data_IF_581485758260
#
_entry.id   IF_581485758260
#
_cell.length_a   1.000
_cell.length_b   1.000
_cell.length_c   1.000
_cell.angle_alpha   90.00
_cell.angle_beta   90.00
_cell.angle_gamma   90.00
#
_symmetry.space_group_name_H-M   'P 1'
#
loop_
_entity.id
_entity.type
_entity.pdbx_description
1 polymer ?
#
# COMPACT_ATOMS: atom_id res chain seq x y z
N UNK A 1 9.42 -27.59 2.27
CA UNK A 1 10.11 -26.83 3.17
C UNK A 1 10.97 -26.05 2.04
N UNK A 2 10.78 -24.50 2.44
CA UNK A 2 11.30 -23.30 1.66
C UNK A 2 12.59 -23.19 1.90
N UNK A 3 13.56 -23.22 0.45
CA UNK A 3 15.30 -23.12 0.94
C UNK A 3 15.56 -22.18 1.62
N UNK A 4 16.62 -22.19 2.33
CA UNK A 4 17.20 -21.27 3.46
C UNK A 4 16.87 -19.54 2.84
N UNK A 5 17.68 -19.44 1.30
CA UNK A 5 17.59 -18.47 0.85
C UNK A 5 15.81 -17.77 0.33
N UNK A 6 15.08 -18.40 0.30
CA UNK A 6 13.47 -18.23 0.00
C UNK A 6 13.17 -17.35 0.94
N UNK A 7 13.13 -18.42 2.58
CA UNK A 7 12.82 -17.85 3.68
C UNK A 7 13.06 -16.23 4.16
N UNK A 8 14.74 -16.04 3.62
CA UNK A 8 15.37 -14.91 3.99
C UNK A 8 14.64 -13.62 3.20
N UNK A 9 14.23 -13.27 2.58
CA UNK A 9 14.04 -12.79 0.97
C UNK A 9 12.91 -12.67 0.97
N UNK A 10 12.05 -13.59 1.36
CA UNK A 10 10.35 -13.69 2.17
C UNK A 10 10.34 -12.48 3.32
N UNK A 11 11.21 -12.93 4.04
CA UNK A 11 11.32 -11.88 5.30
C UNK A 11 11.40 -10.93 5.13
N UNK A 12 12.75 -10.31 4.34
CA UNK A 12 12.89 -8.69 3.42
C UNK A 12 11.73 -8.48 3.34
N UNK A 13 11.16 -8.66 2.30
CA UNK A 13 9.57 -7.94 2.06
C UNK A 13 8.62 -7.72 2.94
N UNK A 14 8.78 -8.83 3.74
CA UNK A 14 7.87 -8.67 4.95
C UNK A 14 7.94 -7.16 6.02
N UNK A 15 9.25 -7.43 5.83
CA UNK A 15 9.82 -6.30 7.01
C UNK A 15 9.75 -4.52 6.28
N UNK A 16 10.31 -4.96 4.87
CA UNK A 16 10.25 -3.97 3.81
C UNK A 16 8.24 -3.26 4.26
N UNK A 17 7.35 -4.62 3.69
CA UNK A 17 5.99 -4.40 3.87
C UNK A 17 5.45 -3.49 4.95
N UNK A 18 6.02 -4.09 6.34
CA UNK A 18 5.93 -3.59 7.38
C UNK A 18 6.03 -2.08 7.95
N UNK A 19 7.54 -1.75 7.07
CA UNK A 19 8.02 -0.73 7.88
C UNK A 19 7.48 0.84 6.88
N UNK A 20 7.23 0.47 5.07
CA UNK A 20 6.38 1.27 4.70
C UNK A 20 4.57 0.96 4.64
N UNK A 21 4.13 0.72 5.54
CA UNK A 21 2.69 0.37 5.77
C UNK A 21 3.12 1.35 7.49
N UNK A 22 3.92 1.07 8.18
CA UNK A 22 3.81 2.41 9.47
C UNK A 22 4.68 3.71 9.22
N UNK A 23 5.09 3.80 8.59
CA UNK A 23 5.72 4.70 7.70
C UNK A 23 4.59 5.42 6.88
N UNK A 24 3.83 5.09 6.24
CA UNK A 24 2.50 5.36 5.81
C UNK A 24 1.76 6.35 6.17
N UNK A 25 1.41 5.60 7.77
CA UNK A 25 0.46 5.57 8.59
C UNK A 25 0.81 7.04 9.64
N UNK A 26 2.17 7.03 9.67
CA UNK A 26 3.11 7.95 10.61
C UNK A 26 2.62 9.08 10.02
N UNK A 27 3.13 9.22 8.39
CA UNK A 27 2.68 10.25 7.57
C UNK A 27 1.29 10.88 7.48
N UNK A 28 0.54 9.96 7.50
CA UNK A 28 -1.22 10.16 7.66
C UNK A 28 -1.51 10.90 8.93
N UNK A 29 -0.69 10.54 10.17
CA UNK A 29 -0.69 11.34 11.32
C UNK A 29 -0.50 12.58 11.35
N UNK A 30 1.02 12.33 11.03
CA UNK A 30 1.66 14.33 10.63
C UNK A 30 1.24 14.95 10.10
N UNK A 31 0.68 14.69 8.62
CA UNK A 31 -0.41 15.63 7.67
C UNK A 31 -1.66 16.08 8.64
N UNK A 32 -2.07 15.30 9.25
CA UNK A 32 -3.44 15.22 10.35
C UNK A 32 -2.99 16.46 11.12
N UNK A 33 -2.13 16.42 11.96
CA UNK A 33 -1.42 17.37 13.08
C UNK A 33 -1.35 18.78 12.15
N UNK A 34 -0.84 19.01 11.41
CA UNK A 34 -0.44 20.03 10.39
C UNK A 34 -1.78 20.44 9.90
N UNK A 35 -3.10 19.85 9.41
CA UNK A 35 -3.77 20.55 8.93
C UNK A 35 -4.58 20.40 10.30
N UNK A 36 -4.97 20.16 11.54
CA UNK A 36 -5.54 20.67 12.88
C UNK A 36 -4.62 22.02 13.20
N UNK A 37 -3.23 22.07 12.92
CA UNK A 37 -2.59 23.26 13.33
C UNK A 37 -2.68 24.01 12.38
N UNK A 38 -3.43 24.00 11.24
CA UNK A 38 -3.68 25.37 10.32
C UNK A 38 -5.12 25.84 10.53
N UNK A 39 -6.40 25.24 10.75
CA UNK A 39 -7.36 25.03 11.61
C UNK A 39 -7.73 26.08 13.02
N UNK A 40 -6.52 25.67 14.01
CA UNK A 40 -6.49 26.07 14.64
C UNK A 40 -5.91 27.69 15.14
N UNK A 41 -4.89 27.58 14.53
CA UNK A 41 -3.86 28.89 14.63
C UNK A 41 -4.59 30.16 14.29
N UNK A 42 -4.34 31.27 15.15
CA UNK A 42 -5.16 32.81 14.73
C UNK A 42 -3.57 33.71 13.68
N UNK A 43 -2.63 33.11 13.65
CA UNK A 43 -1.60 33.82 12.47
C UNK A 43 -2.01 33.01 11.23
N UNK A 44 -2.06 33.66 10.37
CA UNK A 44 -2.52 33.49 9.15
C UNK A 44 -0.62 32.79 8.27
N UNK A 45 -0.06 32.84 9.09
CA UNK A 45 1.27 33.02 8.08
C UNK A 45 1.81 31.18 8.11
N UNK A 46 1.29 30.92 9.89
CA UNK A 46 1.36 29.49 10.42
C UNK A 46 0.77 28.62 9.93
N UNK A 47 -1.14 29.34 9.14
CA UNK A 47 -1.76 28.38 8.92
C UNK A 47 -1.10 28.13 7.53
N UNK A 48 -0.67 29.14 6.63
CA UNK A 48 -0.08 29.03 5.33
C UNK A 48 1.12 27.71 5.57
N UNK A 49 1.95 27.57 6.32
CA UNK A 49 3.24 26.95 6.76
C UNK A 49 2.65 25.78 7.09
N UNK A 50 1.40 25.50 7.57
CA UNK A 50 1.20 24.37 8.18
C UNK A 50 0.87 23.21 6.78
N UNK A 51 -0.58 23.92 6.19
CA UNK A 51 -0.97 23.19 4.87
C UNK A 51 0.17 23.04 3.43
N UNK A 52 1.09 23.97 3.67
CA UNK A 52 2.09 23.73 2.41
C UNK A 52 2.91 22.52 2.69
N UNK A 53 3.60 22.34 4.16
CA UNK A 53 3.98 21.40 4.65
C UNK A 53 2.91 20.23 4.13
N UNK A 54 1.97 20.35 4.95
CA UNK A 54 1.14 18.72 4.59
C UNK A 54 0.90 18.32 3.08
N UNK A 55 0.94 19.33 2.32
CA UNK A 55 1.17 18.88 0.90
C UNK A 55 2.76 18.72 0.45
N UNK A 56 3.94 18.70 0.70
CA UNK A 56 4.76 18.39 0.50
C UNK A 56 5.29 17.02 1.59
N UNK A 57 4.46 16.82 2.59
CA UNK A 57 4.49 15.83 2.88
C UNK A 57 3.66 14.63 2.29
N UNK A 58 2.73 14.84 1.78
CA UNK A 58 1.65 13.76 0.76
C UNK A 58 2.53 13.60 -0.26
N UNK A 59 3.07 14.58 -0.78
CA UNK A 59 3.59 13.74 -2.27
C UNK A 59 5.12 13.52 -2.03
N UNK A 60 5.93 14.20 -1.17
CA UNK A 60 7.15 13.44 -1.21
C UNK A 60 7.44 12.24 -0.41
N UNK A 61 6.76 12.09 0.78
CA UNK A 61 6.80 10.74 1.29
C UNK A 61 5.29 9.64 1.83
N UNK A 62 4.45 10.39 1.79
CA UNK A 62 3.57 9.65 1.73
C UNK A 62 3.13 8.76 0.78
N UNK A 63 2.78 9.26 -0.46
CA UNK A 63 2.48 8.87 -1.48
C UNK A 63 3.64 7.34 -1.54
N UNK A 64 5.21 8.03 -1.54
CA UNK A 64 5.84 7.12 -1.89
C UNK A 64 6.18 5.50 -1.30
N UNK A 65 5.40 5.75 0.33
CA UNK A 65 5.55 4.67 0.92
C UNK A 65 4.49 4.08 1.14
N UNK A 66 3.36 4.90 0.95
CA UNK A 66 1.61 4.04 0.60
C UNK A 66 2.16 3.11 -0.77
N UNK A 67 2.57 3.35 -1.69
CA UNK A 67 2.93 2.86 -3.27
C UNK A 67 3.99 1.76 -2.66
N UNK A 68 4.95 1.74 -2.23
CA UNK A 68 5.77 0.73 -1.53
C UNK A 68 5.20 -0.51 -0.84
N UNK A 69 4.64 0.23 0.53
CA UNK A 69 3.36 -0.80 1.03
C UNK A 69 2.07 -1.56 -0.12
N UNK A 70 1.54 -1.09 -0.86
CA UNK A 70 0.36 -1.37 -1.53
C UNK A 70 1.31 -2.58 -2.31
N UNK A 71 2.38 -2.22 -3.23
CA UNK A 71 3.30 -3.15 -4.25
C UNK A 71 3.54 -4.98 -3.12
N UNK A 72 4.34 -4.44 -2.17
CA UNK A 72 5.04 -5.27 -1.14
C UNK A 72 3.95 -5.95 -0.99
N UNK A 73 2.72 -5.54 -0.48
CA UNK A 73 1.38 -6.87 0.00
C UNK A 73 1.01 -7.40 -1.42
N UNK A 74 0.69 -6.37 -2.71
CA UNK A 74 0.33 -7.38 -3.60
C UNK A 74 1.54 -8.32 -4.08
N UNK A 75 2.31 -7.83 -3.85
CA UNK A 75 3.41 -8.90 -3.99
C UNK A 75 3.59 -10.36 -3.20
N UNK A 76 3.59 -9.92 -1.97
CA UNK A 76 3.08 -10.83 -0.74
C UNK A 76 1.61 -11.91 -1.07
N UNK A 77 0.93 -11.15 -0.90
CA UNK A 77 -0.65 -11.82 -1.66
C UNK A 77 -0.53 -12.93 -2.76
N UNK A 78 0.52 -12.31 -4.13
CA UNK A 78 0.57 -12.74 -4.97
C UNK A 78 1.75 -14.18 -4.57
N UNK A 79 3.10 -13.84 -4.90
CA UNK A 79 3.62 -14.63 -4.42
C UNK A 79 4.06 -16.31 -2.96
N UNK A 80 2.89 -16.01 -2.30
CA UNK A 80 2.61 -16.73 -1.72
C UNK A 80 1.55 -17.42 -1.08
N UNK A 81 1.03 -18.72 -0.82
CA UNK A 81 -0.11 -19.44 -0.77
C UNK A 81 -1.01 -19.15 0.37
N UNK A 82 -0.84 -17.84 0.55
CA UNK A 82 -2.00 -16.84 0.71
C UNK A 82 -3.04 -16.45 -0.14
N UNK A 83 -2.35 -16.17 -1.05
CA UNK A 83 -3.70 -15.10 -2.14
C UNK A 83 -3.99 -14.38 -1.78
N UNK A 84 -4.62 -13.32 -2.60
CA UNK A 84 -5.61 -12.46 -2.52
C UNK A 84 -6.88 -13.00 -1.81
N UNK A 85 -7.77 -13.71 -2.49
CA UNK A 85 -9.15 -13.87 -2.01
C UNK A 85 -9.23 -15.44 -1.13
N UNK A 86 -8.15 -16.15 -0.88
CA UNK A 86 -8.44 -17.62 -0.03
C UNK A 86 -8.65 -16.76 1.62
N UNK A 87 -8.19 -15.73 2.24
CA UNK A 87 -8.75 -15.81 3.36
C UNK A 87 -9.07 -14.68 3.50
N UNK A 88 -10.42 -14.24 3.83
CA UNK A 88 -11.16 -13.11 4.49
C UNK A 88 -10.41 -12.33 4.88
N UNK A 89 -9.55 -11.93 5.64
CA UNK A 89 -8.74 -11.05 6.59
C UNK A 89 -7.56 -10.49 5.48
N UNK A 90 -7.10 -11.32 4.52
CA UNK A 90 -6.29 -10.91 3.12
C UNK A 90 -6.89 -9.78 2.34
N UNK A 91 -7.94 -10.32 2.10
CA UNK A 91 -9.18 -9.83 1.15
C UNK A 91 -9.84 -8.16 1.95
N UNK A 92 -9.98 -8.05 3.31
CA UNK A 92 -10.64 -7.33 3.73
C UNK A 92 -9.09 -5.91 3.64
N UNK A 93 -8.12 -6.75 4.10
CA UNK A 93 -6.70 -5.72 4.04
C UNK A 93 -6.72 -5.04 2.32
N UNK A 94 -7.03 -5.77 1.78
CA UNK A 94 -6.86 -5.73 0.17
C UNK A 94 -7.97 -4.57 -0.51
N UNK A 95 -9.05 -4.59 -0.34
CA UNK A 95 -10.08 -3.65 0.01
C UNK A 95 -9.46 -2.29 0.24
N UNK A 96 -9.50 -2.58 1.74
CA UNK A 96 -9.09 -1.31 2.49
C UNK A 96 -8.10 -0.06 1.44
N UNK A 97 -6.90 -1.11 1.73
CA UNK A 97 -5.37 -0.54 0.61
C UNK A 97 -6.18 0.20 -0.46
N UNK A 98 -6.79 -0.35 -1.51
CA UNK A 98 -7.05 -0.01 -2.67
C UNK A 98 -8.35 1.46 -2.76
N UNK A 99 -9.23 1.07 -2.13
CA UNK A 99 -10.27 2.60 -0.82
C UNK A 99 -9.60 3.50 -0.94
N UNK A 100 -8.23 3.38 0.13
CA UNK A 100 -7.67 4.06 0.06
C UNK A 100 -6.74 4.92 -0.44
N UNK A 101 -5.87 4.30 -1.39
CA UNK A 101 -5.18 4.79 -2.21
C UNK A 101 -5.85 5.60 -3.50
N UNK A 102 -7.22 5.05 -3.67
CA UNK A 102 -7.98 5.50 -4.56
C UNK A 102 -8.67 6.87 -4.17
N UNK A 103 -8.67 7.01 -2.84
CA UNK A 103 -9.28 8.69 -2.37
C UNK A 103 -7.88 9.30 -2.17
N UNK A 104 -6.80 8.83 -1.53
CA UNK A 104 -5.65 9.38 -1.49
C UNK A 104 -5.32 10.11 -2.55
N UNK A 105 -5.24 9.64 -3.68
CA UNK A 105 -4.35 9.89 -5.20
C UNK A 105 -5.80 11.03 -5.64
N UNK A 106 -6.97 10.24 -5.79
CA UNK A 106 -7.89 11.51 -6.57
C UNK A 106 -8.95 12.32 -6.01
N UNK A 107 -9.15 12.73 -4.50
CA UNK A 107 -9.50 13.34 -3.81
C UNK A 107 -8.81 14.14 -2.74
N UNK A 108 -8.35 13.29 -1.82
CA UNK A 108 -7.64 14.35 -0.64
C UNK A 108 -6.06 14.82 -1.55
N UNK A 109 -5.69 14.19 -2.49
CA UNK A 109 -4.25 15.04 -3.15
C UNK A 109 -4.61 16.18 -4.07
N UNK A 110 -6.09 16.31 -4.73
CA UNK A 110 -6.59 17.62 -5.02
C UNK A 110 -7.37 18.57 -3.97
N UNK A 111 -8.04 18.11 -3.42
CA UNK A 111 -8.21 19.28 -2.07
C UNK A 111 -7.33 19.73 -1.28
N UNK A 112 -5.94 19.05 -0.86
CA UNK A 112 -5.17 19.36 -0.48
C UNK A 112 -4.31 20.54 -1.15
N UNK A 113 -3.88 20.57 -2.21
CA UNK A 113 -3.53 21.73 -3.41
C UNK A 113 -4.72 22.77 -3.06
N UNK A 114 -5.93 22.60 -3.46
CA UNK A 114 -6.54 23.71 -3.30
C UNK A 114 -6.78 24.25 -1.95
N UNK A 115 -6.71 23.36 -0.71
CA UNK A 115 -6.32 24.10 0.64
C UNK A 115 -5.20 24.76 0.92
N UNK A 116 -4.15 24.22 0.52
CA UNK A 116 -2.49 25.33 0.28
C UNK A 116 -3.07 26.77 -0.59
N UNK A 117 -3.78 26.52 -1.79
CA UNK A 117 -4.18 28.12 -2.60
C UNK A 117 -4.98 29.03 -1.61
N UNK A 118 -6.44 28.60 -0.47
CA UNK A 118 -7.41 28.89 -0.35
C UNK A 118 -6.25 29.82 0.97
N UNK A 119 -5.10 28.80 2.03
CA UNK A 119 -4.44 29.14 2.88
C UNK A 119 -4.21 30.51 2.28
N UNK A 120 -3.41 30.64 0.78
CA UNK A 120 -2.65 31.82 0.17
C UNK A 120 -3.29 33.28 0.15
N UNK A 121 -4.43 32.86 -0.04
CA UNK A 121 -5.44 33.64 -0.19
C UNK A 121 -6.73 34.18 0.93
N UNK A 122 -6.12 33.89 2.26
CA UNK A 122 -6.82 33.92 3.39
C UNK A 122 -8.15 33.62 3.45
N UNK A 123 -8.65 32.33 2.00
CA UNK A 123 -9.99 31.44 2.12
C UNK A 123 -9.65 30.43 3.00
N UNK A 124 -11.40 30.48 3.08
CA UNK A 124 -11.23 28.84 3.68
C UNK A 124 -11.30 27.26 2.69
N UNK A 125 -10.20 26.92 3.21
CA UNK A 125 -10.14 25.39 2.23
C UNK A 125 -10.74 24.41 3.01
N UNK A 126 -11.07 23.00 2.48
CA UNK A 126 -11.77 22.16 2.45
C UNK A 126 -10.71 21.32 3.74
N UNK A 127 -9.81 22.07 5.08
CA UNK A 127 -8.93 21.44 5.53
C UNK A 127 -9.60 20.50 6.83
N UNK A 128 -10.90 20.73 6.60
CA UNK A 128 -11.69 19.86 7.74
C UNK A 128 -11.48 18.25 7.32
N UNK A 129 -12.57 18.52 6.53
CA UNK A 129 -12.73 16.99 5.50
C UNK A 129 -11.18 16.32 5.16
N UNK A 130 -9.84 17.31 5.02
CA UNK A 130 -8.71 16.51 4.98
C UNK A 130 -8.30 15.64 6.50
N UNK A 131 -8.28 16.58 7.55
CA UNK A 131 -8.05 15.97 8.84
C UNK A 131 -8.82 15.24 9.06
N UNK A 132 -9.96 15.05 8.76
CA UNK A 132 -10.83 13.95 9.16
C UNK A 132 -10.60 12.94 7.79
N UNK A 133 -10.47 13.08 7.03
CA UNK A 133 -9.73 11.99 6.14
C UNK A 133 -8.31 11.57 6.38
N UNK A 134 -7.34 12.33 7.58
CA UNK A 134 -6.28 11.42 7.28
C UNK A 134 -6.40 10.84 8.45
N UNK A 135 -6.80 11.41 9.96
CA UNK A 135 -6.94 10.67 10.64
C UNK A 135 -7.88 9.21 10.54
N UNK A 136 -9.01 9.32 9.60
CA UNK A 136 -9.39 7.51 9.54
C UNK A 136 -8.08 6.80 8.57
N UNK A 137 -7.62 7.86 7.87
CA UNK A 137 -6.72 6.62 6.89
C UNK A 137 -5.62 5.86 7.83
N UNK A 138 -5.12 6.96 9.06
CA UNK A 138 -4.21 6.03 10.30
C UNK A 138 -4.89 5.42 10.41
N UNK A 139 -6.32 5.37 10.83
CA UNK A 139 -7.24 4.56 11.44
C UNK A 139 -7.31 3.03 10.98
N UNK A 140 -7.30 3.06 9.42
CA UNK A 140 -7.77 2.04 8.85
C UNK A 140 -6.12 1.23 8.65
N UNK A 141 -5.21 2.07 8.37
CA UNK A 141 -3.95 1.45 8.34
C UNK A 141 -3.47 0.58 9.62
N UNK A 142 -4.30 1.09 10.80
CA UNK A 142 -4.08 0.40 12.43
C UNK A 142 -4.78 -0.77 12.60
N UNK A 143 -6.30 -0.36 12.13
CA UNK A 143 -6.87 -1.81 11.47
C UNK A 143 -6.71 -2.66 11.13
N UNK A 144 -5.79 -2.60 9.88
CA UNK A 144 -5.07 -4.16 9.15
C UNK A 144 -4.16 -3.99 9.70
N UNK A 145 -3.25 -3.59 10.36
CA UNK A 145 -1.87 -3.87 11.44
C UNK A 145 -2.55 -5.14 12.74
N UNK A 146 -3.73 -4.53 13.10
CA UNK A 146 -4.30 -5.52 13.88
C UNK A 146 -5.25 -6.70 13.23
N UNK A 147 -5.65 -6.57 12.13
CA UNK A 147 -5.98 -7.62 11.53
C UNK A 147 -4.80 -8.85 11.14
N UNK A 148 -3.49 -8.09 10.72
CA UNK A 148 -2.47 -9.08 10.74
C UNK A 148 -2.37 -9.80 11.93
N UNK A 149 -2.46 -9.41 13.16
CA UNK A 149 -2.45 -10.03 14.73
C UNK A 149 -3.09 -10.97 14.59
N UNK A 150 -4.51 -10.63 14.85
CA UNK A 150 -5.64 -11.27 15.28
C UNK A 150 -5.92 -12.35 14.20
N UNK A 151 -5.91 -12.18 12.86
CA UNK A 151 -6.26 -13.13 11.87
C UNK A 151 -7.71 -13.27 11.91
N UNK A 152 -9.04 -12.82 12.36
CA UNK A 152 -10.32 -13.42 12.88
C UNK A 152 -11.16 -13.92 12.21
N UNK A 153 -10.63 -13.86 10.95
CA UNK A 153 -11.52 -14.60 9.62
C UNK A 153 -10.86 -16.09 9.10
N UNK A 154 -11.35 -16.91 9.41
CA UNK A 154 -11.12 -18.12 8.45
C UNK A 154 -10.52 -18.25 7.14
N UNK A 155 -10.53 -19.17 6.37
CA UNK A 155 -10.77 -18.97 4.77
C UNK A 155 -12.03 -19.04 4.39
N UNK A 156 -11.86 -18.82 2.90
CA UNK A 156 -12.68 -18.44 2.26
C UNK A 156 -13.42 -19.66 1.41
N UNK A 157 -14.81 -19.44 1.12
CA UNK A 157 -15.29 -20.97 1.00
C UNK A 157 -15.16 -20.96 -0.50
N UNK A 158 -14.36 -20.94 -0.80
CA UNK A 158 -14.18 -21.20 -2.25
C UNK A 158 -12.71 -22.18 -2.57
N UNK A 159 -12.06 -22.41 -1.40
CA UNK A 159 -10.61 -23.10 -1.04
C UNK A 159 -10.41 -24.05 -1.11
N UNK A 160 -10.02 -25.16 -2.38
CA UNK A 160 -10.25 -26.17 -2.45
C UNK A 160 -9.29 -26.91 -1.24
N UNK A 161 -10.12 -28.41 -0.54
CA UNK A 161 -10.04 -28.64 0.54
C UNK A 161 -8.48 -29.58 0.50
N UNK A 162 -7.63 -29.41 -0.21
CA UNK A 162 -6.22 -30.00 -0.15
C UNK A 162 -5.29 -28.76 -0.59
N UNK A 163 -4.94 -28.51 1.49
CA UNK A 163 -4.07 -27.61 2.23
C UNK A 163 -2.53 -27.81 1.63
N UNK A 164 -1.81 -29.51 1.05
CA UNK A 164 -0.94 -29.39 0.91
C UNK A 164 -0.34 -28.92 -0.92
N UNK A 165 -1.72 -29.20 -1.58
CA UNK A 165 -1.34 -28.12 -3.04
C UNK A 165 -1.23 -26.74 -2.69
N UNK A 166 -1.70 -26.22 -1.78
CA UNK A 166 -1.67 -24.56 -2.01
C UNK A 166 -0.05 -24.38 -0.98
N UNK A 167 0.19 -25.06 0.00
CA UNK A 167 1.34 -24.93 0.43
C UNK A 167 2.56 -24.88 -0.24
N UNK A 168 2.58 -25.21 -1.92
CA UNK A 168 3.33 -26.00 -2.71
C UNK A 168 4.11 -24.90 -3.43
N UNK A 169 2.82 -23.40 -3.67
CA UNK A 169 2.72 -22.54 -4.68
C UNK A 169 3.60 -21.37 -4.17
N UNK A 170 4.39 -21.51 -3.11
CA UNK A 170 5.39 -20.43 -2.70
C UNK A 170 6.57 -20.07 -4.01
N UNK A 171 6.68 -18.96 -4.36
CA UNK A 171 7.55 -18.30 -5.68
C UNK A 171 8.59 -18.52 -5.04
N UNK A 172 9.49 -18.56 -6.16
CA UNK A 172 10.87 -19.03 -6.68
C UNK A 172 11.49 -17.62 -5.88
N UNK A 173 12.68 -17.60 -5.42
CA UNK A 173 13.59 -16.43 -4.80
C UNK A 173 13.70 -15.00 -5.40
N UNK A 174 13.73 -14.92 -6.92
CA UNK A 174 13.61 -14.05 -7.58
C UNK A 174 12.70 -12.72 -7.73
N UNK A 175 11.34 -13.24 -7.61
CA UNK A 175 9.94 -12.97 -7.18
C UNK A 175 10.43 -12.00 -6.22
N UNK A 176 11.12 -12.91 -5.33
CA UNK A 176 11.22 -11.49 -3.76
C UNK A 176 12.45 -10.52 -3.77
N UNK A 177 13.61 -11.27 -4.19
CA UNK A 177 14.39 -10.04 -4.94
C UNK A 177 13.86 -9.15 -5.79
N UNK A 178 12.81 -9.59 -7.04
CA UNK A 178 12.52 -8.45 -7.79
C UNK A 178 11.77 -7.40 -6.99
N UNK A 179 10.89 -8.17 -5.71
CA UNK A 179 10.27 -7.03 -5.47
C UNK A 179 11.02 -5.81 -4.55
N UNK A 180 11.89 -6.59 -3.75
CA UNK A 180 12.70 -5.82 -3.24
C UNK A 180 13.65 -4.46 -3.85
N UNK A 181 14.22 -5.06 -5.18
CA UNK A 181 14.60 -4.24 -5.88
C UNK A 181 13.53 -3.36 -6.63
N UNK A 182 12.37 -3.28 -7.08
CA UNK A 182 11.33 -2.65 -7.56
C UNK A 182 11.13 -1.65 -6.63
N UNK A 183 10.87 -2.14 -5.54
CA UNK A 183 10.81 -0.45 -4.07
C UNK A 183 11.81 -0.02 -3.94
N UNK A 184 12.70 -0.37 -3.87
CA UNK A 184 14.56 0.42 -3.73
C UNK A 184 14.31 1.06 -4.85
N UNK A 185 14.13 0.97 -6.13
CA UNK A 185 14.07 1.31 -7.27
C UNK A 185 12.65 2.68 -7.51
N UNK A 186 11.28 2.33 -6.90
CA UNK A 186 10.65 3.18 -7.13
C UNK A 186 10.57 4.36 -6.23
N UNK A 187 11.61 4.01 -4.67
CA UNK A 187 11.79 4.93 -3.71
C UNK A 187 13.14 5.76 -4.14
N UNK A 188 13.91 5.50 -4.87
CA UNK A 188 14.89 6.08 -5.45
C UNK A 188 14.16 6.77 -6.61
N UNK A 189 13.72 6.56 -7.50
CA UNK A 189 12.67 7.21 -8.67
C UNK A 189 12.04 8.57 -7.71
N UNK A 190 11.22 8.32 -6.82
CA UNK A 190 10.44 9.17 -6.18
C UNK A 190 11.12 10.22 -5.91
N UNK A 191 12.27 9.69 -5.26
CA UNK A 191 13.35 11.06 -4.56
C UNK A 191 13.95 11.63 -5.00
N UNK A 192 14.39 11.62 -6.50
CA UNK A 192 14.40 12.24 -7.93
C UNK A 192 14.01 12.90 -8.44
N UNK A 193 12.42 12.76 -8.89
CA UNK A 193 11.84 13.02 -9.60
C UNK A 193 10.40 13.85 -8.85
N UNK A 194 10.57 13.95 -7.67
CA UNK A 194 9.50 14.57 -6.31
C UNK A 194 7.80 13.99 -7.11
N UNK A 195 7.84 12.96 -7.84
CA UNK A 195 6.49 12.46 -8.16
C UNK A 195 6.47 11.46 -7.75
N UNK A 196 5.75 11.14 -7.48
CA UNK A 196 5.77 8.95 -7.17
C UNK A 196 4.84 8.40 -8.55
N UNK A 197 5.86 7.68 -9.35
CA UNK A 197 5.44 7.04 -10.68
C UNK A 197 6.11 5.44 -10.16
N UNK A 198 4.60 4.90 -9.79
CA UNK A 198 5.04 3.28 -9.64
C UNK A 198 4.58 2.83 -11.27
N UNK A 199 5.01 3.25 -11.78
CA UNK A 199 5.29 2.42 -13.69
C UNK A 199 5.86 1.06 -13.36
N UNK A 200 6.63 0.91 -12.75
CA UNK A 200 7.93 0.07 -12.70
C UNK A 200 6.96 -1.33 -11.87
N UNK A 201 6.65 -0.70 -10.60
CA UNK A 201 6.17 -1.54 -9.63
C UNK A 201 4.53 -2.27 -10.35
N UNK A 202 4.09 -1.51 -11.07
CA UNK A 202 2.51 -1.87 -11.31
C UNK A 202 3.19 -3.04 -12.89
N UNK A 203 4.06 -2.35 -13.46
CA UNK A 203 4.62 -3.46 -14.61
C UNK A 203 5.02 -4.68 -14.43
N UNK A 204 5.53 -5.17 -12.89
CA UNK A 204 6.00 -5.91 -12.50
C UNK A 204 5.00 -6.86 -12.18
N UNK A 205 4.07 -6.28 -10.89
CA UNK A 205 2.43 -6.67 -10.82
C UNK A 205 2.03 -7.39 -11.96
N UNK A 206 1.60 -6.62 -13.19
CA UNK A 206 0.57 -7.20 -13.87
C UNK A 206 1.06 -7.93 -14.39
N UNK A 207 2.73 -8.11 -14.85
CA UNK A 207 3.37 -9.13 -15.68
C UNK A 207 3.53 -10.27 -15.00
N UNK A 208 3.61 -10.26 -13.56
CA UNK A 208 3.67 -11.14 -12.91
C UNK A 208 2.44 -11.91 -12.67
N UNK A 209 1.27 -11.57 -12.60
CA UNK A 209 -0.72 -11.66 -12.82
C UNK A 209 -0.35 -12.56 -13.63
N UNK A 210 -0.50 -11.82 -15.11
CA UNK A 210 -0.42 -13.07 -16.06
C UNK A 210 -0.12 -14.17 -16.33
N UNK A 211 1.68 -14.03 -15.98
CA UNK A 211 2.41 -15.24 -16.29
C UNK A 211 1.43 -16.35 -15.01
N UNK A 212 1.30 -15.91 -13.89
CA UNK A 212 0.89 -16.86 -12.96
C UNK A 212 -0.83 -17.14 -13.22
N UNK A 213 -1.59 -16.86 -13.87
CA UNK A 213 -2.51 -16.92 -14.86
C UNK A 213 -2.18 -18.04 -16.22
N UNK A 214 -1.09 -17.73 -17.05
CA UNK A 214 -0.90 -18.66 -18.00
C UNK A 214 -0.57 -19.90 -17.54
N UNK A 215 -0.12 -19.82 -16.98
CA UNK A 215 0.91 -21.08 -15.81
C UNK A 215 -0.68 -22.34 -15.35
N UNK A 216 -1.77 -21.53 -14.85
CA UNK A 216 -2.35 -22.27 -14.04
C UNK A 216 -3.41 -22.44 -15.23
N UNK A 217 -3.76 -22.09 -16.09
CA UNK A 217 -4.20 -22.47 -17.40
C UNK A 217 -3.75 -23.88 -18.23
N UNK A 218 -2.20 -23.55 -18.17
CA UNK A 218 -1.50 -24.69 -19.12
C UNK A 218 -1.65 -25.98 -18.43
N UNK A 219 -1.14 -26.16 -16.75
CA UNK A 219 -1.44 -27.45 -16.03
C UNK A 219 -3.36 -27.77 -16.24
N UNK A 220 -4.48 -27.25 -16.78
CA UNK A 220 -5.15 -27.88 -16.22
C UNK A 220 -5.54 -28.18 -17.70
N UNK A 221 -5.07 -27.57 -18.67
CA UNK A 221 -5.22 -28.16 -20.09
C UNK A 221 -4.40 -29.38 -20.29
N UNK A 222 -3.26 -29.62 -19.47
CA UNK A 222 -2.55 -30.79 -19.35
C UNK A 222 -2.80 -31.87 -18.46
N UNK A 223 -3.87 -31.99 -17.49
CA UNK A 223 -4.79 -32.78 -16.50
C UNK A 223 -5.92 -33.50 -17.49
N UNK A 224 -6.14 -32.08 -18.76
CA UNK A 224 -7.19 -32.69 -19.33
C UNK A 224 -6.90 -33.70 -20.26
N UNK A 225 -6.25 -33.58 -21.19
CA UNK A 225 -5.20 -34.35 -22.10
C UNK A 225 -5.09 -35.70 -21.90
N UNK A 226 -4.66 -36.35 -20.77
CA UNK A 226 -4.19 -37.12 -19.81
C UNK A 226 -5.20 -38.06 -19.33
#
# INVERSE_FOLDING_TARGET
>A
MASRPVRRWRQLVLWLHVVTSVGWMAQALAIFVLLVTSLTTQSRAEAVSATSMAQVLDGRLLAPLANASAFTGFMLAAATPWGFVRHWWVLVKFAITLVQLHLGIFVLGGALKDSASAAATGSAGPAVPLAVGSALMAGAIAFQAWVSVAKPWSTTRWMPADRRRVSAETAPRWVFVATVVGVVSDLAVAAVLGHPAPLVSVAILVTWLVRRRRRAATMVAASATA
#
